data_IF_402477259695
#
_entry.id   IF_402477259695
#
_cell.length_a   1.000
_cell.length_b   1.000
_cell.length_c   1.000
_cell.angle_alpha   90.00
_cell.angle_beta   90.00
_cell.angle_gamma   90.00
#
_symmetry.space_group_name_H-M   'P 1'
#
loop_
_entity.id
_entity.type
_entity.pdbx_description
1 polymer ?
#
# COMPACT_ATOMS: atom_id res chain seq x y z
N UNK A 1 9.45 -5.02 18.54
CA UNK A 1 9.95 -5.84 17.00
C UNK A 1 11.45 -5.29 16.20
N UNK A 2 11.11 -4.18 15.31
CA UNK A 2 12.36 -3.85 14.59
C UNK A 2 13.33 -3.95 14.78
N UNK A 3 13.68 -2.90 16.06
CA UNK A 3 15.10 -2.80 16.82
C UNK A 3 15.59 -4.17 17.77
N UNK A 4 14.62 -5.53 18.28
CA UNK A 4 14.76 -6.29 18.55
C UNK A 4 15.46 -7.31 17.27
N UNK A 5 14.80 -7.79 15.78
CA UNK A 5 15.47 -7.77 14.97
C UNK A 5 17.01 -7.36 15.20
N UNK A 6 17.29 -6.13 14.77
CA UNK A 6 18.31 -5.50 14.28
C UNK A 6 19.41 -5.68 15.57
N UNK A 7 18.63 -6.23 16.53
CA UNK A 7 19.77 -6.54 18.29
C UNK A 7 20.08 -8.04 17.93
N UNK A 8 19.03 -9.02 17.15
CA UNK A 8 19.45 -10.42 17.29
C UNK A 8 19.76 -10.91 15.82
N UNK A 9 20.77 -9.83 15.17
CA UNK A 9 21.11 -10.48 13.38
C UNK A 9 22.34 -10.35 14.18
N UNK A 10 22.80 -11.79 13.42
CA UNK A 10 24.39 -12.32 13.93
C UNK A 10 25.16 -11.21 13.12
N UNK A 11 24.67 -10.75 12.53
CA UNK A 11 25.54 -9.24 11.52
C UNK A 11 25.88 -8.64 12.18
N UNK A 12 25.53 -8.28 13.09
CA UNK A 12 25.98 -7.17 14.72
C UNK A 12 26.97 -7.94 15.27
N UNK A 13 26.80 -9.20 15.29
CA UNK A 13 28.22 -10.13 16.48
C UNK A 13 29.02 -10.20 14.94
N UNK A 14 29.28 -10.30 13.58
CA UNK A 14 30.18 -9.81 13.39
C UNK A 14 31.07 -8.46 13.03
N UNK A 15 29.95 -7.43 13.20
CA UNK A 15 30.44 -6.26 13.57
C UNK A 15 31.06 -6.40 15.25
N UNK A 16 30.54 -7.26 16.15
CA UNK A 16 31.31 -7.38 17.64
C UNK A 16 31.90 -7.75 17.69
N UNK A 17 33.55 -6.95 17.34
CA UNK A 17 34.43 -6.83 18.05
C UNK A 17 34.49 -7.15 19.45
N UNK A 18 35.24 -8.26 19.85
CA UNK A 18 35.41 -8.68 21.15
C UNK A 18 35.55 -7.16 22.31
N UNK A 19 34.42 -7.80 23.41
CA UNK A 19 34.81 -6.76 24.03
C UNK A 19 36.12 -5.61 24.31
N UNK A 20 36.89 -6.97 24.45
CA UNK A 20 38.67 -6.54 24.56
C UNK A 20 38.93 -5.67 23.51
N UNK A 21 38.25 -5.64 22.42
CA UNK A 21 38.65 -4.57 21.47
C UNK A 21 37.94 -3.05 20.65
N UNK A 22 36.99 -2.82 21.25
CA UNK A 22 35.59 -2.19 21.50
C UNK A 22 36.52 -0.73 21.41
N UNK A 23 37.03 -0.10 20.66
CA UNK A 23 36.76 1.70 20.78
C UNK A 23 35.96 2.31 21.05
N UNK A 24 36.57 3.36 21.65
CA UNK A 24 34.96 4.51 22.39
C UNK A 24 34.21 4.84 21.28
N UNK A 25 34.62 5.30 19.92
CA UNK A 25 33.86 4.98 18.94
C UNK A 25 32.52 4.01 18.73
N UNK A 26 32.99 2.77 18.74
CA UNK A 26 32.19 1.62 18.68
C UNK A 26 30.86 1.50 19.87
N UNK A 27 31.36 2.05 21.36
CA UNK A 27 30.72 2.01 22.51
C UNK A 27 29.42 2.79 22.31
N UNK A 28 30.10 4.43 21.68
CA UNK A 28 28.90 5.50 21.46
C UNK A 28 28.04 4.92 20.52
N UNK A 29 28.23 4.60 19.39
CA UNK A 29 27.42 3.87 18.41
C UNK A 29 26.50 2.79 19.24
N UNK A 30 26.94 2.04 20.35
CA UNK A 30 26.15 1.21 20.62
C UNK A 30 24.80 1.66 21.11
N UNK A 31 25.66 2.44 22.89
CA UNK A 31 24.89 3.40 23.36
C UNK A 31 23.98 4.63 22.46
N UNK A 32 24.53 4.75 21.79
CA UNK A 32 23.25 5.87 20.43
C UNK A 32 21.90 4.74 19.97
N UNK A 33 22.11 3.25 19.33
CA UNK A 33 21.18 2.34 19.56
C UNK A 33 20.22 1.82 20.56
N UNK A 34 21.01 1.77 21.49
CA UNK A 34 19.74 1.45 22.43
C UNK A 34 19.22 2.76 22.98
N UNK A 35 19.70 3.90 22.72
CA UNK A 35 18.70 5.20 22.92
C UNK A 35 17.79 5.44 21.89
N UNK A 36 17.66 5.08 21.02
CA UNK A 36 16.49 4.90 19.74
C UNK A 36 15.33 4.72 20.12
N UNK A 37 14.78 3.45 21.05
CA UNK A 37 13.61 3.37 21.35
C UNK A 37 13.37 4.29 22.29
N UNK A 38 13.79 5.21 23.19
CA UNK A 38 13.70 5.91 23.94
C UNK A 38 13.69 7.57 23.09
N UNK A 39 14.40 7.91 22.29
CA UNK A 39 14.08 9.05 21.55
C UNK A 39 13.08 9.03 20.99
N UNK A 40 12.61 7.37 20.02
CA UNK A 40 10.88 7.53 19.56
C UNK A 40 9.81 7.69 20.04
N UNK A 41 10.25 6.75 21.37
CA UNK A 41 9.41 7.42 22.27
C UNK A 41 8.78 9.04 22.63
N UNK A 42 9.85 9.96 23.12
CA UNK A 42 9.56 11.03 23.42
C UNK A 42 9.50 11.66 22.13
N UNK A 43 9.72 11.50 20.79
CA UNK A 43 9.41 12.20 19.55
C UNK A 43 8.03 11.80 19.47
N UNK A 44 7.83 10.63 19.60
CA UNK A 44 6.02 10.61 18.95
C UNK A 44 5.63 11.33 20.25
N UNK A 45 5.26 11.23 21.54
CA UNK A 45 4.98 11.53 22.68
C UNK A 45 4.75 13.41 22.51
N UNK A 46 5.93 14.10 21.79
CA UNK A 46 6.24 15.30 22.09
C UNK A 46 4.94 15.68 20.54
N UNK A 47 5.05 14.99 19.34
CA UNK A 47 3.92 15.60 18.27
C UNK A 47 2.87 14.76 18.66
N UNK A 48 2.25 14.09 19.75
CA UNK A 48 0.97 14.21 19.84
C UNK A 48 0.39 15.05 21.36
N UNK A 49 1.55 15.54 21.93
CA UNK A 49 0.83 16.99 22.66
C UNK A 49 1.09 18.33 21.74
N UNK A 50 1.62 18.24 21.10
CA UNK A 50 1.46 19.38 20.09
C UNK A 50 0.51 19.27 18.77
N UNK A 51 -0.02 18.10 18.91
CA UNK A 51 -1.44 17.43 17.85
C UNK A 51 -1.19 17.46 16.33
N UNK A 52 0.69 17.38 15.86
CA UNK A 52 0.28 17.33 14.74
C UNK A 52 1.42 15.75 14.50
N UNK A 53 1.47 14.70 13.23
CA UNK A 53 1.85 13.77 12.95
C UNK A 53 2.64 14.09 12.10
N UNK A 54 3.46 12.89 11.52
CA UNK A 54 3.90 11.96 9.88
C UNK A 54 2.92 11.44 9.78
N UNK A 55 2.59 10.62 8.63
CA UNK A 55 1.74 9.73 7.87
C UNK A 55 1.51 8.83 8.39
N UNK A 56 2.84 8.02 8.84
CA UNK A 56 3.18 6.93 9.11
C UNK A 56 2.52 6.80 10.59
N UNK A 57 2.90 8.03 11.77
CA UNK A 57 2.15 7.67 12.63
C UNK A 57 0.84 8.21 13.05
N UNK A 58 -0.08 8.76 12.29
CA UNK A 58 -1.52 9.10 11.69
C UNK A 58 -1.71 7.54 11.39
N UNK A 59 -1.58 6.72 10.63
CA UNK A 59 -1.82 5.31 9.79
C UNK A 59 -2.36 4.26 11.28
N UNK A 60 -1.04 4.13 12.04
CA UNK A 60 -0.52 3.70 13.23
C UNK A 60 -1.56 4.10 14.16
N UNK A 61 -2.42 5.48 14.54
CA UNK A 61 -2.93 5.74 15.43
C UNK A 61 -4.61 5.41 14.96
N UNK A 62 -4.86 5.36 13.76
CA UNK A 62 -5.97 4.99 13.15
C UNK A 62 -6.37 3.43 13.32
N UNK A 63 -5.36 2.85 12.78
CA UNK A 63 -5.60 1.30 13.07
C UNK A 63 -5.76 1.50 15.06
N UNK A 64 -4.82 2.14 15.57
CA UNK A 64 -5.39 1.95 17.10
C UNK A 64 -6.36 2.35 17.81
N UNK A 65 -7.26 2.82 17.05
CA UNK A 65 -8.28 3.62 17.58
C UNK A 65 -9.39 3.22 16.95
N UNK A 66 -9.44 2.32 15.39
CA UNK A 66 -10.01 1.86 14.69
C UNK A 66 -11.82 1.22 15.41
N UNK A 67 -10.91 0.52 16.76
CA UNK A 67 -12.28 -0.59 17.43
C UNK A 67 -13.32 0.53 18.17
N UNK A 68 -13.02 1.55 19.01
CA UNK A 68 -13.74 2.87 19.25
C UNK A 68 -14.50 3.56 17.56
N UNK A 69 -13.53 3.83 16.69
CA UNK A 69 -14.51 4.12 15.27
C UNK A 69 -15.58 3.09 14.92
N UNK A 70 -15.13 2.15 14.83
CA UNK A 70 -16.40 0.97 14.83
C UNK A 70 -17.27 1.21 15.91
N UNK A 71 -17.25 1.09 16.80
CA UNK A 71 -18.72 1.08 17.95
C UNK A 71 -19.05 2.27 18.12
N UNK A 72 -18.40 3.35 17.55
CA UNK A 72 -18.87 4.69 17.38
C UNK A 72 -19.85 4.95 16.69
N UNK A 73 -19.58 3.94 15.37
CA UNK A 73 -19.75 4.59 13.83
C UNK A 73 -20.35 3.45 12.98
N UNK A 74 -21.57 2.48 14.09
CA UNK A 74 -21.59 0.62 13.91
C UNK A 74 -22.84 0.66 12.38
N UNK A 75 -22.99 2.01 11.99
CA UNK A 75 -24.24 2.10 10.59
C UNK A 75 -23.29 2.61 9.43
N UNK A 76 -22.30 2.96 9.66
CA UNK A 76 -21.44 3.93 8.48
C UNK A 76 -21.04 3.01 7.46
N UNK A 77 -21.09 2.71 6.76
CA UNK A 77 -20.68 1.58 5.56
C UNK A 77 -19.25 2.46 4.43
N UNK A 78 -18.40 1.80 4.47
CA UNK A 78 -17.60 2.48 3.85
C UNK A 78 -17.43 1.48 2.95
N UNK A 79 -17.06 2.24 1.34
CA UNK A 79 -16.76 2.26 -0.19
C UNK A 79 -15.51 2.16 -0.26
N UNK A 80 -14.73 1.18 -0.72
CA UNK A 80 -13.31 0.87 -1.34
C UNK A 80 -13.16 0.59 -2.42
N UNK A 81 -12.39 0.89 -3.62
CA UNK A 81 -12.59 0.83 -4.47
C UNK A 81 -11.24 1.44 -5.88
N UNK A 82 -10.85 0.54 -6.83
CA UNK A 82 -9.86 0.34 -7.51
C UNK A 82 -8.17 0.54 -7.08
N UNK A 83 -8.27 -0.43 -5.60
CA UNK A 83 -7.01 -0.45 -5.28
C UNK A 83 -5.74 -1.15 -6.21
N UNK A 84 -4.83 -1.53 -5.51
CA UNK A 84 -3.62 -2.54 -6.33
C UNK A 84 -2.76 -2.75 -5.04
N UNK A 85 -1.59 -1.79 -4.76
CA UNK A 85 -1.24 -2.34 -3.26
C UNK A 85 -1.29 -1.45 -2.51
N UNK A 86 -1.58 -2.16 -1.68
CA UNK A 86 -2.43 -1.33 -0.08
C UNK A 86 -0.43 -1.86 0.92
N UNK A 87 -0.59 -0.24 2.03
CA UNK A 87 0.25 -0.69 3.14
C UNK A 87 -0.28 -1.42 4.05
N UNK A 88 0.60 -1.95 5.02
CA UNK A 88 0.18 -2.96 6.21
C UNK A 88 -0.88 -2.21 7.07
N UNK A 89 -1.22 -0.41 7.23
CA UNK A 89 -2.16 -0.11 7.81
C UNK A 89 -3.52 -0.05 7.35
N UNK A 90 -3.71 -0.13 5.52
CA UNK A 90 -4.53 0.44 5.14
C UNK A 90 -5.10 -1.02 4.79
N UNK A 91 -4.56 -2.23 4.58
CA UNK A 91 -4.79 -3.73 5.10
C UNK A 91 -5.80 -4.37 6.28
N UNK A 92 -4.96 -3.20 7.47
CA UNK A 92 -5.80 -3.87 8.64
C UNK A 92 -6.97 -3.38 9.02
N UNK A 93 -6.98 -1.89 8.71
CA UNK A 93 -8.17 -1.04 8.57
C UNK A 93 -9.45 -1.52 7.58
N UNK A 94 -9.00 -1.79 6.42
CA UNK A 94 -9.67 -2.69 5.70
C UNK A 94 -10.71 -4.25 5.91
N UNK A 95 -9.81 -5.00 6.30
CA UNK A 95 -9.97 -6.20 6.97
C UNK A 95 -10.97 -5.78 8.07
N UNK A 96 -10.60 -4.92 8.64
CA UNK A 96 -11.54 -5.00 10.32
C UNK A 96 -12.84 -4.58 10.07
N UNK A 97 -12.83 -3.64 9.32
CA UNK A 97 -14.49 -2.97 8.55
C UNK A 97 -14.61 -3.99 7.93
N UNK A 98 -14.70 -4.82 7.13
CA UNK A 98 -15.18 -6.19 6.41
C UNK A 98 -15.71 -6.96 7.64
N UNK A 99 -14.78 -7.24 8.28
CA UNK A 99 -15.02 -8.19 9.66
C UNK A 99 -16.45 -7.57 10.25
N UNK A 100 -16.66 -6.79 10.60
CA UNK A 100 -18.13 -6.02 10.75
C UNK A 100 -19.05 -5.61 10.22
N UNK A 101 -18.94 -5.95 8.64
CA UNK A 101 -20.15 -5.49 7.72
C UNK A 101 -20.15 -4.14 7.70
N UNK A 102 -18.97 -3.55 7.86
CA UNK A 102 -18.79 -2.06 7.97
C UNK A 102 -17.98 -1.68 6.21
N UNK A 103 -17.97 -2.43 5.26
CA UNK A 103 -16.76 -2.31 4.16
C UNK A 103 -17.91 -3.37 3.08
N UNK A 104 -17.41 -2.78 2.09
CA UNK A 104 -17.56 -3.18 0.66
C UNK A 104 -16.49 -2.40 -0.21
N UNK A 105 -15.39 -3.57 -0.84
CA UNK A 105 -14.33 -3.35 -1.65
C UNK A 105 -14.30 -4.06 -2.99
N UNK A 106 -14.40 -3.16 -4.13
CA UNK A 106 -14.39 -3.17 -5.69
C UNK A 106 -13.30 -3.39 -5.96
N UNK A 107 -12.66 -4.38 -6.08
CA UNK A 107 -10.90 -4.62 -6.63
C UNK A 107 -10.42 -4.05 -8.08
N UNK A 108 -11.46 -4.09 -9.16
CA UNK A 108 -11.25 -3.80 -10.19
C UNK A 108 -10.01 -4.53 -10.94
N UNK A 109 -10.59 -5.50 -10.71
CA UNK A 109 -9.36 -6.83 -11.43
C UNK A 109 -9.71 -7.44 -12.56
N UNK A 110 -9.00 -7.45 -13.71
CA UNK A 110 -9.16 -8.13 -14.75
C UNK A 110 -9.08 -10.01 -14.60
N UNK A 111 -9.51 -10.65 -14.66
CA UNK A 111 -9.44 -11.96 -14.69
C UNK A 111 -8.41 -12.73 -15.09
N UNK A 112 -8.01 -12.25 -16.15
CA UNK A 112 -6.79 -12.90 -16.66
C UNK A 112 -5.53 -12.40 -16.48
N UNK A 113 -5.44 -11.27 -15.40
CA UNK A 113 -4.41 -11.40 -14.57
C UNK A 113 -4.64 -11.81 -13.23
N UNK A 114 -5.90 -12.17 -12.87
CA UNK A 114 -5.76 -12.72 -11.46
C UNK A 114 -5.71 -14.18 -11.88
N UNK A 115 -5.89 -14.81 -12.80
CA UNK A 115 -5.84 -16.58 -12.82
C UNK A 115 -4.51 -16.44 -13.50
N UNK A 116 -3.93 -15.63 -13.71
CA UNK A 116 -2.44 -16.25 -14.26
C UNK A 116 -1.08 -15.40 -13.12
N UNK A 117 -1.18 -16.92 -12.71
CA UNK A 117 0.25 -16.40 -11.51
C UNK A 117 1.82 -15.63 -11.92
N UNK A 118 2.13 -16.13 -13.15
CA UNK A 118 3.28 -15.66 -13.44
C UNK A 118 3.27 -13.65 -13.95
N UNK A 119 2.00 -13.14 -14.14
CA UNK A 119 1.51 -12.05 -14.09
C UNK A 119 1.49 -10.81 -13.26
N UNK A 120 2.27 -10.06 -13.12
CA UNK A 120 2.80 -8.90 -12.07
C UNK A 120 1.79 -7.70 -11.81
N UNK A 121 1.25 -7.80 -12.97
CA UNK A 121 -0.58 -6.98 -12.90
C UNK A 121 -0.97 -7.45 -11.46
N UNK A 122 -1.62 -8.82 -11.14
CA UNK A 122 -2.12 -9.88 -10.55
C UNK A 122 -1.31 -9.89 -9.34
N UNK A 123 -0.60 -10.35 -8.90
CA UNK A 123 0.37 -10.03 -7.94
C UNK A 123 -0.48 -9.93 -6.51
N UNK A 124 -0.89 -8.96 -5.99
CA UNK A 124 -1.18 -7.55 -4.97
C UNK A 124 -2.75 -8.32 -5.12
N UNK A 125 -3.49 -8.29 -5.99
CA UNK A 125 -4.64 -9.02 -6.47
C UNK A 125 -5.16 -10.42 -5.78
N UNK A 126 -4.13 -11.11 -6.08
CA UNK A 126 -3.83 -12.46 -5.68
C UNK A 126 -3.71 -13.13 -4.49
N UNK A 127 -2.53 -12.30 -4.00
CA UNK A 127 -2.07 -12.49 -2.43
C UNK A 127 -3.12 -11.79 -1.52
N UNK A 128 -4.03 -11.09 -1.61
CA UNK A 128 -5.36 -10.48 -0.99
C UNK A 128 -6.04 -11.45 -0.98
N UNK A 129 -6.79 -11.68 -2.59
CA UNK A 129 -7.67 -13.17 -2.11
C UNK A 129 -7.14 -13.94 -1.34
N UNK A 130 -5.92 -14.71 -1.52
CA UNK A 130 -5.31 -15.82 -1.01
C UNK A 130 -5.34 -16.03 0.65
N UNK A 131 -4.82 -14.52 1.13
CA UNK A 131 -4.25 -14.33 2.27
C UNK A 131 -5.13 -13.52 3.63
N UNK A 132 -6.39 -12.78 2.97
CA UNK A 132 -7.45 -12.64 3.83
C UNK A 132 -8.34 -13.08 4.07
N UNK A 133 -8.83 -13.57 5.52
CA UNK A 133 -9.40 -14.57 5.76
C UNK A 133 -11.12 -14.45 5.29
N UNK A 134 -11.48 -12.54 5.18
CA UNK A 134 -12.64 -12.66 4.63
C UNK A 134 -13.01 -13.28 3.41
N UNK A 135 -12.15 -13.35 2.51
CA UNK A 135 -12.23 -14.08 0.97
C UNK A 135 -12.67 -15.73 1.02
N UNK A 136 -12.22 -16.02 2.35
CA UNK A 136 -12.56 -17.88 2.20
C UNK A 136 -14.26 -18.14 2.27
N UNK A 137 -15.28 -17.06 2.89
CA UNK A 137 -16.86 -17.44 2.85
C UNK A 137 -17.56 -16.26 1.81
N UNK A 138 -16.65 -14.89 1.41
CA UNK A 138 -16.85 -14.10 0.45
C UNK A 138 -16.64 -13.85 -0.85
N UNK A 139 -17.12 -13.40 -1.87
CA UNK A 139 -16.81 -13.49 -2.95
C UNK A 139 -15.86 -12.22 -3.07
N UNK A 140 -14.66 -12.38 -3.99
CA UNK A 140 -13.99 -11.38 -4.29
C UNK A 140 -14.47 -10.63 -5.84
N UNK A 141 -15.49 -9.60 -5.22
CA UNK A 141 -15.92 -8.52 -6.06
C UNK A 141 -14.98 -8.16 -7.35
N UNK A 142 -16.42 -7.79 -8.09
CA UNK A 142 -15.66 -6.35 -9.61
C UNK A 142 -14.40 -6.89 -10.24
N UNK A 143 -14.56 -8.65 -10.39
CA UNK A 143 -14.08 -9.21 -11.55
C UNK A 143 -14.15 -8.69 -12.50
N UNK A 144 -13.35 -8.31 -13.71
CA UNK A 144 -13.75 -8.03 -14.96
C UNK A 144 -12.98 -8.96 -15.97
N UNK A 145 -13.59 -9.27 -17.09
CA UNK A 145 -12.83 -9.86 -18.12
C UNK A 145 -13.19 -9.16 -19.88
N UNK A 146 -12.22 -8.20 -19.53
CA UNK A 146 -11.96 -7.18 -20.76
C UNK A 146 -10.47 -7.20 -21.70
N UNK A 147 -9.96 -7.83 -20.70
CA UNK A 147 -8.88 -7.44 -21.34
C UNK A 147 -8.36 -8.54 -22.44
N UNK A 148 -8.93 -9.89 -22.66
CA UNK A 148 -9.25 -10.86 -23.76
C UNK A 148 -10.19 -10.57 -24.62
N UNK A 149 -10.73 -9.70 -24.32
CA UNK A 149 -11.82 -8.75 -25.43
C UNK A 149 -11.24 -8.61 -26.92
N UNK A 150 -11.70 -8.64 -28.11
CA UNK A 150 -10.79 -7.65 -29.08
C UNK A 150 -10.91 -6.30 -29.00
N UNK A 151 -9.44 -5.80 -29.57
CA UNK A 151 -9.59 -4.38 -28.71
C UNK A 151 -9.25 -3.40 -30.61
N UNK A 152 -10.27 -2.29 -30.65
CA UNK A 152 -9.03 -1.32 -31.82
C UNK A 152 -8.26 -1.00 -31.76
N UNK A 153 -7.27 -1.28 -32.09
CA UNK A 153 -5.51 -0.93 -32.12
C UNK A 153 -4.91 -0.14 -32.97
N UNK A 154 -5.23 1.05 -32.77
CA UNK A 154 -4.35 1.89 -34.52
C UNK A 154 -3.18 2.26 -33.87
N UNK A 155 -1.79 2.10 -34.80
CA UNK A 155 -0.79 2.34 -34.54
C UNK A 155 -0.22 3.09 -35.50
N UNK A 156 -0.29 4.55 -35.24
CA UNK A 156 0.75 6.08 -36.40
C UNK A 156 1.73 6.24 -35.56
N UNK A 157 2.79 5.78 -36.90
CA UNK A 157 4.70 5.98 -37.16
C UNK A 157 4.18 7.61 -37.31
N UNK A 158 5.43 8.38 -36.78
CA UNK A 158 5.44 9.45 -37.04
C UNK A 158 7.05 9.59 -36.82
N UNK A 159 8.21 10.27 -37.81
CA UNK A 159 9.38 10.60 -37.88
C UNK A 159 9.71 11.33 -36.68
N UNK A 160 9.01 12.39 -35.91
CA UNK A 160 9.99 12.99 -35.23
C UNK A 160 8.52 12.96 -33.39
N UNK A 161 8.80 13.66 -32.68
CA UNK A 161 8.58 13.75 -31.07
C UNK A 161 7.07 14.53 -31.69
N UNK A 162 7.50 15.97 -32.31
CA UNK A 162 6.66 17.06 -32.48
C UNK A 162 5.22 16.44 -33.09
N UNK A 163 5.44 15.34 -34.25
CA UNK A 163 4.72 15.03 -34.83
C UNK A 163 3.82 13.73 -34.16
N UNK A 164 4.37 13.19 -33.12
CA UNK A 164 3.30 12.63 -32.27
C UNK A 164 2.72 13.46 -31.57
N UNK A 165 3.02 14.60 -31.09
CA UNK A 165 2.20 15.61 -30.05
C UNK A 165 1.08 16.08 -31.30
N UNK A 166 1.29 16.35 -32.58
CA UNK A 166 0.16 16.79 -33.71
C UNK A 166 -1.01 15.47 -34.29
N UNK A 167 -0.08 14.71 -33.75
CA UNK A 167 -1.41 13.51 -34.11
C UNK A 167 -2.63 13.83 -32.99
N UNK A 168 -1.43 13.37 -31.79
CA UNK A 168 -2.31 13.25 -30.67
C UNK A 168 -3.50 14.67 -30.31
N UNK A 169 -3.10 15.42 -31.06
CA UNK A 169 -3.97 16.84 -31.06
C UNK A 169 -5.50 16.47 -31.80
N UNK A 170 -5.08 15.77 -33.36
CA UNK A 170 -5.81 15.49 -34.19
C UNK A 170 -6.89 13.88 -33.87
N UNK A 171 -6.26 13.41 -32.65
CA UNK A 171 -7.35 12.52 -32.12
C UNK A 171 -7.76 12.75 -31.61
N UNK A 172 -7.46 14.02 -30.66
CA UNK A 172 -8.46 14.62 -29.15
C UNK A 172 -9.44 15.20 -30.21
N UNK A 173 -8.94 16.25 -31.21
CA UNK A 173 -10.01 17.34 -32.15
C UNK A 173 -11.21 16.13 -32.41
N UNK A 174 -11.25 15.18 -33.27
CA UNK A 174 -11.92 14.30 -34.14
C UNK A 174 -12.75 13.68 -32.62
N UNK A 175 -12.33 13.33 -31.71
CA UNK A 175 -13.21 12.84 -30.39
C UNK A 175 -14.10 13.75 -29.82
N UNK A 176 -13.91 15.21 -30.10
CA UNK A 176 -14.61 16.06 -29.72
C UNK A 176 -15.38 16.57 -30.47
N UNK A 177 -15.07 16.43 -31.56
CA UNK A 177 -16.28 16.27 -32.89
C UNK A 177 -17.63 15.31 -32.89
N UNK A 178 -17.08 14.21 -31.70
CA UNK A 178 -18.17 12.85 -32.28
C UNK A 178 -18.35 13.10 -31.20
N UNK A 179 -18.45 13.98 -30.12
CA UNK A 179 -19.42 14.02 -28.88
C UNK A 179 -18.94 13.02 -27.88
N UNK A 180 -17.83 12.73 -27.86
CA UNK A 180 -17.69 11.62 -26.92
C UNK A 180 -16.72 12.46 -25.74
N UNK A 181 -17.87 12.25 -24.75
CA UNK A 181 -17.59 13.11 -23.42
C UNK A 181 -16.49 12.29 -23.30
N UNK A 182 -15.03 13.41 -22.65
CA UNK A 182 -14.36 13.08 -22.42
C UNK A 182 -13.87 13.63 -20.95
#
# INVERSE_FOLDING_TARGET
HVFEYLKNIDDINHWSVKAEDRTSLIERYLTFWDQLPTYYKEFKKHLLDCNIAYQGLVYRIAVSNLGGYIDSNPHNLHYFAGFNALNQAEEQIIQKLLKNDLARVFWDTDDSFLNDVDHGAGYFARKIKQTWSYYNSHPYEWIVNEFKQVKNIEIISTPKSVGQAKIVGTIVEKLQENNANL
#
